data_IF_765375191624
#
_entry.id   IF_765375191624
#
_cell.length_a   1.000
_cell.length_b   1.000
_cell.length_c   1.000
_cell.angle_alpha   90.00
_cell.angle_beta   90.00
_cell.angle_gamma   90.00
#
_symmetry.space_group_name_H-M   'P 1'
#
loop_
_entity.id
_entity.type
_entity.pdbx_description
1 polymer ?
#
# COMPACT_ATOMS: atom_id res chain seq x y z
N UNK A 1 -5.13 -21.62 -12.12
CA UNK A 1 -4.47 -20.72 -12.69
C UNK A 1 -3.41 -19.49 -12.19
N UNK A 2 -2.48 -19.77 -11.55
CA UNK A 2 -1.64 -18.86 -10.50
C UNK A 2 -1.47 -17.51 -11.16
N UNK A 3 -1.79 -16.43 -10.77
CA UNK A 3 -1.50 -14.97 -11.30
C UNK A 3 -0.02 -15.06 -11.17
N UNK A 4 1.34 -14.82 -12.03
CA UNK A 4 1.99 -14.47 -11.86
C UNK A 4 2.18 -12.69 -11.38
N UNK A 5 3.14 -12.66 -10.67
CA UNK A 5 3.52 -11.65 -9.97
C UNK A 5 3.97 -10.79 -10.68
N UNK A 6 3.41 -9.98 -11.28
CA UNK A 6 3.75 -8.39 -12.15
C UNK A 6 4.79 -7.90 -11.91
N UNK A 7 4.99 -7.86 -10.70
CA UNK A 7 6.00 -6.59 -10.04
C UNK A 7 5.48 -7.19 -8.76
N UNK A 8 6.77 -6.43 -7.71
CA UNK A 8 7.21 -6.72 -6.52
C UNK A 8 6.75 -4.71 -5.90
N UNK A 9 6.77 -4.40 -5.38
CA UNK A 9 6.58 -2.91 -4.33
C UNK A 9 6.97 -2.79 -3.17
N UNK A 10 7.76 -2.32 -2.99
CA UNK A 10 8.68 -2.36 -1.58
C UNK A 10 8.67 -0.81 -1.17
N UNK A 11 7.08 -0.37 -0.33
CA UNK A 11 6.80 1.06 0.44
C UNK A 11 6.63 0.99 1.90
N UNK A 12 7.00 1.78 2.29
CA UNK A 12 7.24 1.76 3.95
C UNK A 12 5.96 2.97 4.25
N UNK A 13 4.87 2.29 4.70
CA UNK A 13 3.43 2.90 5.09
C UNK A 13 3.35 2.91 6.97
N UNK A 14 3.25 3.92 7.11
CA UNK A 14 2.73 3.70 8.69
C UNK A 14 1.33 3.19 9.04
N UNK A 15 0.95 2.25 9.64
CA UNK A 15 -0.42 1.51 9.96
C UNK A 15 -1.40 2.68 10.48
N UNK A 16 -2.82 2.61 9.58
CA UNK A 16 -3.53 3.17 9.91
C UNK A 16 -3.17 4.35 8.75
N UNK A 17 -2.15 4.77 8.70
CA UNK A 17 -2.37 6.36 8.19
C UNK A 17 -1.49 6.38 6.29
N UNK A 18 -1.71 5.26 5.37
CA UNK A 18 -1.80 5.08 4.32
C UNK A 18 -2.09 6.27 3.78
N UNK A 19 -1.42 7.00 2.55
CA UNK A 19 -1.75 8.50 1.87
C UNK A 19 -1.54 8.58 0.43
N UNK A 20 -1.78 8.76 -0.26
CA UNK A 20 -1.60 9.02 -1.61
C UNK A 20 -0.33 9.46 -1.77
N UNK A 21 0.17 10.36 -1.47
CA UNK A 21 1.64 11.05 -1.07
C UNK A 21 2.69 10.29 -1.49
N UNK A 22 3.61 10.81 -2.25
CA UNK A 22 5.28 10.08 -2.96
C UNK A 22 5.64 9.88 -1.45
N UNK A 23 5.81 7.95 -1.62
CA UNK A 23 6.43 7.21 -2.56
C UNK A 23 5.28 6.64 -2.95
N UNK A 24 3.98 6.62 -2.44
CA UNK A 24 3.24 5.14 -2.44
C UNK A 24 2.35 5.55 -4.19
N UNK A 25 1.83 7.26 -4.11
CA UNK A 25 1.30 7.55 -5.17
C UNK A 25 2.02 7.10 -6.56
N UNK A 26 3.07 7.58 -6.67
CA UNK A 26 3.93 7.09 -7.95
C UNK A 26 4.24 5.51 -7.88
N UNK A 27 4.39 5.01 -6.99
CA UNK A 27 4.44 3.45 -7.01
C UNK A 27 3.54 2.81 -7.24
N UNK A 28 2.10 2.71 -7.11
CA UNK A 28 1.06 1.92 -7.16
C UNK A 28 0.55 2.42 -8.63
N UNK A 29 0.48 4.08 -8.97
CA UNK A 29 0.01 4.73 -10.17
C UNK A 29 0.88 3.74 -11.94
N UNK A 30 2.36 3.64 -11.37
CA UNK A 30 3.18 3.14 -12.24
C UNK A 30 2.43 1.91 -12.30
N UNK A 31 2.35 0.94 -11.77
CA UNK A 31 1.80 -0.26 -11.43
C UNK A 31 -0.11 -0.69 -12.29
N UNK A 32 -0.40 0.53 -12.52
CA UNK A 32 -1.71 0.39 -12.56
C UNK A 32 -2.96 -0.11 -11.28
N UNK A 33 -2.42 0.28 -9.99
CA UNK A 33 -3.04 -0.04 -9.11
C UNK A 33 -3.59 1.66 -8.23
N UNK A 34 -4.72 0.93 -7.64
CA UNK A 34 -5.86 2.13 -7.36
C UNK A 34 -5.39 2.69 -5.72
N UNK A 35 -4.42 3.87 -6.18
CA UNK A 35 -4.23 4.27 -4.88
C UNK A 35 -5.29 4.50 -3.69
N UNK A 36 -6.19 5.22 -4.10
CA UNK A 36 -7.06 5.31 -3.11
C UNK A 36 -7.98 4.35 -2.36
N UNK A 37 -8.16 3.18 -3.74
CA UNK A 37 -8.72 1.93 -2.81
C UNK A 37 -7.99 1.04 -1.90
N UNK A 38 -6.47 1.17 -2.69
CA UNK A 38 -5.33 0.85 -1.41
C UNK A 38 -4.95 1.25 0.33
N UNK A 39 -5.12 2.58 -0.29
CA UNK A 39 -4.98 3.57 1.11
C UNK A 39 -6.22 3.02 2.07
N UNK A 40 -7.34 3.24 1.70
CA UNK A 40 -8.28 2.83 2.47
C UNK A 40 -8.75 1.11 3.14
N UNK A 41 -8.45 0.10 2.66
CA UNK A 41 -8.06 -1.37 2.38
C UNK A 41 -6.56 -1.09 3.37
N UNK A 42 -5.40 -0.70 3.03
CA UNK A 42 -4.50 -0.78 4.22
C UNK A 42 -4.67 -0.18 5.31
N UNK A 43 -5.64 1.08 5.53
CA UNK A 43 -5.64 1.58 6.69
C UNK A 43 -6.88 0.72 7.28
N UNK A 44 -7.98 0.19 6.49
CA UNK A 44 -8.69 -0.83 7.50
C UNK A 44 -8.11 -2.08 7.92
N UNK A 45 -7.06 -2.56 7.17
CA UNK A 45 -6.52 -4.01 7.28
C UNK A 45 -5.45 -3.57 8.69
N UNK A 46 -4.47 -2.19 8.86
CA UNK A 46 -3.62 -1.88 9.40
C UNK A 46 -4.05 -1.33 11.27
N UNK A 47 -5.43 -0.81 10.69
CA UNK A 47 -6.43 -0.36 12.37
C UNK A 47 -6.03 -0.76 13.04
N UNK A 48 -5.67 -1.77 13.07
CA UNK A 48 -5.58 -2.70 14.38
C UNK A 48 -4.01 -2.73 15.18
N UNK A 49 -3.18 -2.21 14.29
CA UNK A 49 -1.92 -1.93 14.24
C UNK A 49 -1.64 -0.48 14.62
N UNK A 50 -2.26 0.49 14.54
CA UNK A 50 -1.99 2.02 14.21
C UNK A 50 -1.24 2.01 15.28
N UNK A 51 0.28 2.63 14.66
CA UNK A 51 1.35 2.95 15.60
C UNK A 51 2.83 2.49 15.57
N UNK A 52 2.64 1.65 14.63
CA UNK A 52 3.58 0.55 13.62
C UNK A 52 4.19 0.43 12.29
N UNK A 53 5.28 1.17 11.64
CA UNK A 53 5.36 1.00 10.20
C UNK A 53 5.53 -0.43 9.55
N UNK A 54 5.01 -0.78 8.87
CA UNK A 54 5.01 -2.19 7.96
C UNK A 54 5.60 -1.90 6.39
N UNK A 55 6.75 -2.61 6.65
CA UNK A 55 7.06 -2.81 4.90
C UNK A 55 5.86 -3.22 3.95
N UNK A 56 5.36 -2.44 3.47
CA UNK A 56 4.19 -3.22 2.56
C UNK A 56 5.46 -3.81 0.83
N UNK A 57 5.47 -5.03 0.91
CA UNK A 57 6.02 -5.58 -0.29
C UNK A 57 4.79 -6.30 -1.02
#
# INVERSE_FOLDING_TARGET
>A
MAKEITGIIRLQIPAGAANPAPPVGPALGQQGVNIMAFCKEFNARTAKEAGNIFPVV
#
